data_IF_609524929953
#
_entry.id   IF_609524929953
#
_cell.length_a   1.000
_cell.length_b   1.000
_cell.length_c   1.000
_cell.angle_alpha   90.00
_cell.angle_beta   90.00
_cell.angle_gamma   90.00
#
_symmetry.space_group_name_H-M   'P 1'
#
loop_
_entity.id
_entity.type
_entity.pdbx_description
1 polymer ?
#
# COMPACT_ATOMS: atom_id res chain seq x y z
N UNK A 1 8.03 -15.01 -9.21
CA UNK A 1 6.50 -14.73 -8.92
C UNK A 1 6.18 -13.66 -9.64
N UNK A 2 5.01 -13.04 -10.11
CA UNK A 2 4.71 -12.15 -10.30
C UNK A 2 4.22 -10.64 -9.77
N UNK A 3 5.04 -9.45 -9.98
CA UNK A 3 4.24 -8.71 -8.86
C UNK A 3 3.06 -7.72 -8.77
N UNK A 4 2.39 -7.17 -8.26
CA UNK A 4 1.61 -6.56 -8.30
C UNK A 4 1.41 -5.25 -6.96
N UNK A 5 1.64 -4.17 -7.30
CA UNK A 5 1.34 -2.75 -6.78
C UNK A 5 0.32 -2.08 -6.41
N UNK A 6 -0.11 -2.05 -5.11
CA UNK A 6 -1.45 -1.30 -4.77
C UNK A 6 -0.99 0.35 -4.19
N UNK A 7 -1.73 1.12 -4.20
CA UNK A 7 -1.71 2.68 -4.01
C UNK A 7 -2.90 3.30 -4.12
N UNK A 8 -3.35 3.79 -3.16
CA UNK A 8 -4.24 5.13 -3.17
C UNK A 8 -3.60 6.24 -3.85
N UNK A 9 -4.52 7.14 -4.81
CA UNK A 9 -3.85 8.04 -5.40
C UNK A 9 -4.59 9.23 -4.47
N UNK A 10 -3.98 10.29 -3.78
CA UNK A 10 -4.31 11.44 -3.16
C UNK A 10 -5.01 11.97 -4.46
N UNK A 11 -6.71 13.10 -2.93
CA UNK A 11 -6.90 14.37 -3.55
C UNK A 11 -5.94 15.57 -3.45
N UNK A 12 -5.10 15.74 -3.28
CA UNK A 12 -4.44 16.99 -2.55
C UNK A 12 -3.99 17.11 -4.09
N UNK A 13 -4.54 18.24 -4.49
CA UNK A 13 -4.01 19.20 -5.59
C UNK A 13 -2.57 19.64 -5.84
N UNK A 14 -2.60 20.70 -6.10
CA UNK A 14 -1.50 21.12 -6.21
C UNK A 14 -0.61 21.26 -5.25
N UNK A 15 -0.80 21.29 -3.95
CA UNK A 15 -0.28 20.61 -2.27
C UNK A 15 0.20 19.33 -2.47
N UNK A 16 0.42 18.59 -3.27
CA UNK A 16 1.05 17.06 -3.40
C UNK A 16 2.73 18.03 -3.74
N UNK A 17 3.32 17.48 -2.46
CA UNK A 17 5.02 17.88 -2.53
C UNK A 17 5.78 16.96 -2.54
N UNK A 18 6.68 16.40 -3.51
CA UNK A 18 7.38 15.46 -3.17
C UNK A 18 8.33 15.58 -1.84
N UNK A 19 8.64 14.59 -1.37
CA UNK A 19 9.12 14.41 -0.02
C UNK A 19 10.37 12.83 0.26
N UNK A 20 11.40 13.25 0.91
CA UNK A 20 12.26 12.20 0.98
C UNK A 20 11.36 11.67 2.40
N UNK A 21 11.54 10.41 2.36
CA UNK A 21 11.35 9.68 3.78
C UNK A 21 12.39 8.81 4.16
N UNK A 22 13.11 8.99 5.59
CA UNK A 22 13.64 8.12 6.63
C UNK A 22 13.02 7.24 6.92
N UNK A 23 13.96 6.11 6.77
CA UNK A 23 13.29 4.36 7.17
C UNK A 23 13.17 4.48 8.20
N UNK A 24 12.69 4.07 9.09
CA UNK A 24 12.90 3.72 10.78
C UNK A 24 14.09 2.15 11.06
N UNK A 25 14.22 1.34 10.13
CA UNK A 25 14.92 0.12 9.58
C UNK A 25 15.55 0.17 8.75
N UNK A 26 16.42 -0.82 8.20
CA UNK A 26 16.27 -1.44 6.84
C UNK A 26 15.43 -2.14 6.12
N UNK A 27 14.50 -1.83 4.79
CA UNK A 27 14.25 -2.49 3.97
C UNK A 27 14.32 -3.35 2.92
N UNK A 28 15.26 -3.08 3.00
CA UNK A 28 16.24 -3.05 1.38
C UNK A 28 15.21 -2.20 0.18
N UNK A 29 14.71 -0.98 1.11
CA UNK A 29 14.34 0.06 0.02
C UNK A 29 14.86 1.49 -0.41
N UNK A 30 15.22 1.67 -1.32
CA UNK A 30 15.95 3.02 -1.39
C UNK A 30 15.04 4.05 -0.39
N UNK A 31 14.97 4.59 0.51
CA UNK A 31 13.95 5.67 0.63
C UNK A 31 14.86 6.98 0.98
N UNK A 32 15.88 7.24 0.25
CA UNK A 32 16.69 8.78 -0.13
C UNK A 32 15.84 9.45 -1.33
N UNK A 33 15.58 8.54 -1.84
CA UNK A 33 14.55 8.81 -3.36
C UNK A 33 13.45 9.92 -2.83
N UNK A 34 13.65 11.38 -3.37
CA UNK A 34 12.40 12.29 -3.74
C UNK A 34 11.52 11.57 -4.34
N UNK A 35 10.12 11.10 -3.41
CA UNK A 35 9.06 11.00 -4.37
C UNK A 35 7.53 11.71 -3.48
N UNK A 36 6.53 11.75 -4.65
CA UNK A 36 5.17 12.01 -4.34
C UNK A 36 4.31 10.90 -3.92
N UNK A 37 4.85 10.02 -3.79
CA UNK A 37 3.99 8.75 -4.09
C UNK A 37 4.82 7.31 -2.64
N UNK A 38 4.74 7.49 -1.63
CA UNK A 38 6.04 6.20 -1.20
C UNK A 38 5.80 4.78 -1.65
N UNK A 39 4.85 4.60 -2.74
CA UNK A 39 5.24 2.84 -3.30
C UNK A 39 5.93 2.98 -4.36
N UNK A 40 6.57 4.18 -4.77
CA UNK A 40 7.68 4.72 -5.85
C UNK A 40 9.27 3.62 -5.67
N UNK A 41 9.12 4.15 -4.22
CA UNK A 41 10.53 3.81 -3.96
C UNK A 41 10.41 1.70 -3.76
N UNK A 42 9.41 1.23 -3.14
CA UNK A 42 9.28 0.04 -3.28
C UNK A 42 9.14 -0.77 -4.84
N UNK A 43 8.21 -0.01 -5.65
CA UNK A 43 8.07 -0.78 -6.77
C UNK A 43 10.05 -0.82 -7.47
N UNK A 44 10.39 0.69 -7.34
CA UNK A 44 12.09 0.20 -7.56
C UNK A 44 12.61 -0.61 -7.08
N UNK A 45 12.44 -0.86 -5.70
CA UNK A 45 13.31 -1.83 -5.49
C UNK A 45 12.85 -3.18 -5.23
N UNK A 46 11.71 -3.65 -6.09
CA UNK A 46 11.05 -4.63 -6.18
C UNK A 46 10.70 -5.50 -7.52
N UNK A 47 10.96 -4.57 -8.11
CA UNK A 47 10.37 -4.76 -9.48
C UNK A 47 12.17 -5.11 -10.41
N UNK A 48 11.68 -6.28 -11.01
CA UNK A 48 13.24 -6.87 -11.41
C UNK A 48 13.75 -5.83 -12.78
N UNK A 49 15.23 -5.87 -13.10
CA UNK A 49 14.80 -5.10 -14.27
C UNK A 49 14.30 -5.59 -15.64
N UNK A 50 13.48 -5.21 -16.47
CA UNK A 50 12.41 -5.69 -17.37
C UNK A 50 11.43 -6.05 -17.28
N UNK A 51 11.11 -6.54 -15.67
CA UNK A 51 9.64 -7.03 -15.34
C UNK A 51 8.38 -6.10 -16.15
N UNK A 52 7.27 -6.68 -16.57
CA UNK A 52 6.11 -5.45 -16.53
C UNK A 52 5.44 -5.45 -15.27
N UNK A 53 5.21 -4.27 -14.96
CA UNK A 53 4.95 -3.97 -13.57
C UNK A 53 3.74 -3.80 -13.42
N UNK A 54 2.75 -4.39 -12.47
CA UNK A 54 1.05 -4.11 -12.59
C UNK A 54 1.58 -3.27 -11.41
N UNK A 55 0.85 -2.05 -11.73
CA UNK A 55 -0.04 -1.02 -10.47
C UNK A 55 -1.45 -0.97 -10.43
N UNK A 56 -2.16 -1.66 -9.40
CA UNK A 56 -3.58 -1.44 -9.25
C UNK A 56 -3.80 0.38 -8.22
N UNK A 57 -4.11 1.10 -9.34
CA UNK A 57 -4.39 3.03 -8.15
C UNK A 57 -5.53 2.85 -8.27
N UNK A 58 -5.93 3.05 -6.78
CA UNK A 58 -7.04 3.47 -6.14
C UNK A 58 -7.59 4.94 -5.75
N UNK A 59 -8.88 5.96 -6.61
CA UNK A 59 -8.58 7.02 -6.56
C UNK A 59 -10.00 7.84 -6.30
N UNK A 60 -10.58 8.64 -5.77
CA UNK A 60 -11.70 9.26 -5.74
C UNK A 60 -11.94 9.95 -7.16
N UNK A 61 -13.25 10.24 -8.03
CA UNK A 61 -13.48 10.38 -9.48
C UNK A 61 -14.01 12.04 -8.48
N UNK A 62 -12.77 12.65 -8.86
CA UNK A 62 -12.72 14.08 -8.87
C UNK A 62 -10.99 14.52 -9.97
N UNK A 63 -11.24 15.96 -10.11
CA UNK A 63 -9.99 16.40 -10.75
C UNK A 63 -8.76 16.20 -10.02
N UNK A 64 -8.61 16.65 -8.82
CA UNK A 64 -7.37 16.17 -8.30
C UNK A 64 -6.68 15.02 -7.90
N UNK A 65 -7.18 14.24 -7.85
CA UNK A 65 -7.06 12.84 -7.99
C UNK A 65 -6.39 12.17 -9.51
N UNK A 66 -7.04 12.67 -10.64
CA UNK A 66 -6.82 12.54 -11.96
C UNK A 66 -5.48 13.01 -12.14
N UNK A 67 -5.68 14.23 -12.04
CA UNK A 67 -4.06 15.00 -12.26
C UNK A 67 -2.84 14.05 -11.76
N UNK A 68 -3.34 13.55 -10.19
CA UNK A 68 -2.62 13.26 -9.26
C UNK A 68 -1.66 11.72 -9.89
N UNK A 69 -2.77 11.17 -10.62
CA UNK A 69 -2.07 9.99 -11.21
C UNK A 69 -1.56 9.83 -12.33
N UNK A 70 -1.85 10.87 -13.18
CA UNK A 70 -0.81 11.48 -14.31
C UNK A 70 0.24 11.82 -13.62
N UNK A 71 0.84 12.31 -12.32
CA UNK A 71 2.03 12.83 -11.93
C UNK A 71 2.45 11.39 -11.40
N UNK A 72 1.91 10.37 -10.65
CA UNK A 72 2.04 8.72 -10.68
C UNK A 72 3.03 8.47 -11.89
N UNK A 73 2.05 8.33 -12.77
CA UNK A 73 2.78 7.92 -13.89
C UNK A 73 3.81 8.42 -14.48
N UNK A 74 4.16 9.87 -14.46
CA UNK A 74 5.14 10.25 -14.70
C UNK A 74 6.63 10.05 -13.36
N UNK A 75 5.77 9.97 -12.58
CA UNK A 75 7.44 9.84 -11.66
C UNK A 75 7.63 7.93 -11.30
N UNK A 76 6.66 7.17 -12.13
CA UNK A 76 7.40 6.02 -12.25
C UNK A 76 8.20 5.78 -13.50
N UNK A 77 8.24 6.80 -14.28
CA UNK A 77 8.84 7.15 -15.48
C UNK A 77 10.43 7.27 -15.06
N UNK A 78 10.18 9.01 -14.40
CA UNK A 78 11.23 9.10 -14.23
C UNK A 78 12.28 8.29 -13.14
N UNK A 79 11.45 7.47 -11.93
CA UNK A 79 12.23 6.38 -11.38
C UNK A 79 13.08 4.82 -12.16
N UNK A 80 12.73 5.23 -13.46
CA UNK A 80 13.36 4.33 -14.43
C UNK A 80 11.92 2.61 -14.45
N UNK A 81 11.18 3.17 -14.25
CA UNK A 81 10.00 1.96 -14.45
C UNK A 81 9.42 2.41 -15.19
N UNK A 82 9.72 2.05 -16.72
CA UNK A 82 9.26 2.10 -17.81
C UNK A 82 7.78 1.11 -18.03
N UNK A 83 7.87 0.09 -18.18
CA UNK A 83 7.00 -0.80 -18.40
C UNK A 83 5.94 -1.17 -17.46
N UNK A 84 4.73 -0.09 -17.33
CA UNK A 84 3.66 -0.25 -15.62
C UNK A 84 2.57 -0.50 -16.26
N UNK A 85 1.97 -1.57 -16.32
CA UNK A 85 0.28 -1.60 -16.59
C UNK A 85 -0.60 -0.98 -15.61
N UNK A 86 -1.03 -0.09 -15.40
CA UNK A 86 -2.12 0.56 -14.64
C UNK A 86 -3.20 0.12 -14.81
N UNK A 87 -3.58 0.25 -13.69
CA UNK A 87 -5.33 -0.71 -13.25
C UNK A 87 -5.75 0.38 -12.53
N UNK A 88 -6.83 1.25 -13.09
CA UNK A 88 -6.76 2.30 -11.96
C UNK A 88 -8.21 2.37 -11.62
N UNK A 89 -8.42 1.97 -10.60
CA UNK A 89 -9.57 1.62 -10.29
C UNK A 89 -10.65 3.36 -9.84
N UNK A 90 -11.62 3.83 -9.93
CA UNK A 90 -12.37 5.37 -9.42
C UNK A 90 -13.65 4.85 -8.54
N UNK A 91 -13.63 5.74 -7.41
CA UNK A 91 -14.83 5.54 -6.41
C UNK A 91 -15.22 6.31 -6.64
N UNK A 92 -16.88 6.73 -6.61
CA UNK A 92 -17.45 8.07 -5.83
C UNK A 92 -16.73 8.51 -4.83
N UNK A 93 -16.65 9.82 -4.56
CA UNK A 93 -16.07 10.93 -3.64
C UNK A 93 -17.17 10.87 -2.07
N UNK A 94 -17.02 9.61 -1.41
CA UNK A 94 -18.43 9.32 -0.62
C UNK A 94 -17.02 8.51 0.33
N UNK A 95 -17.84 8.35 1.96
CA UNK A 95 -16.85 6.68 2.52
C UNK A 95 -18.26 6.25 3.43
N UNK A 96 -19.62 5.72 2.15
CA UNK A 96 -20.36 4.79 2.54
C UNK A 96 -19.79 2.97 2.20
N UNK A 97 -20.75 2.63 3.77
CA UNK A 97 -20.07 1.20 3.51
C UNK A 97 -20.17 0.28 2.34
N UNK A 98 -20.84 0.68 1.73
CA UNK A 98 -21.52 0.12 0.13
C UNK A 98 -20.10 0.43 -0.72
N UNK A 99 -19.66 1.85 -0.72
CA UNK A 99 -18.40 2.16 -1.80
C UNK A 99 -17.06 1.41 -1.36
N UNK A 100 -17.01 1.18 0.01
CA UNK A 100 -16.31 0.98 0.58
C UNK A 100 -15.79 -1.09 0.35
N UNK A 101 -17.16 -1.50 0.21
CA UNK A 101 -17.14 -3.07 -0.29
C UNK A 101 -17.11 -3.18 -1.47
N UNK A 102 -17.28 -2.14 -2.39
CA UNK A 102 -17.46 -2.17 -4.13
C UNK A 102 -15.96 -1.96 -4.37
N UNK A 103 -15.00 -0.78 -3.85
CA UNK A 103 -13.78 -0.45 -4.10
C UNK A 103 -13.07 -2.31 -3.62
N UNK A 104 -13.08 -2.80 -2.63
CA UNK A 104 -12.48 -3.75 -2.06
C UNK A 104 -12.82 -5.23 -3.37
N UNK A 105 -13.95 -4.92 -3.76
CA UNK A 105 -13.90 -5.83 -4.76
C UNK A 105 -13.45 -5.82 -6.22
N UNK A 106 -13.67 -4.55 -6.46
CA UNK A 106 -12.87 -3.88 -7.89
C UNK A 106 -11.02 -4.40 -8.05
N UNK A 107 -10.61 -3.84 -6.53
CA UNK A 107 -9.21 -4.87 -6.53
C UNK A 107 -8.79 -6.13 -6.46
N UNK A 108 -10.29 -6.44 -5.42
CA UNK A 108 -9.91 -7.68 -5.26
C UNK A 108 -9.94 -8.71 -7.11
N UNK A 109 -10.52 -8.37 -7.53
CA UNK A 109 -10.90 -8.70 -9.28
C UNK A 109 -10.25 -8.69 -10.09
N UNK A 110 -9.10 -7.43 -10.05
CA UNK A 110 -7.67 -7.37 -10.51
C UNK A 110 -6.51 -7.66 -9.87
N UNK A 111 -6.75 -8.41 -8.63
CA UNK A 111 -5.09 -8.97 -8.03
C UNK A 111 -5.59 -10.19 -8.52
N UNK A 112 -4.03 -10.59 -9.69
CA UNK A 112 -4.39 -12.04 -10.41
C UNK A 112 -3.57 -13.72 -9.22
N UNK A 113 -3.86 -14.43 -9.69
CA UNK A 113 -3.31 -15.32 -8.75
C UNK A 113 -1.87 -15.67 -9.35
N UNK A 114 -1.32 -16.45 -7.90
CA UNK A 114 0.07 -16.49 -8.24
C UNK A 114 1.21 -15.78 -7.90
N UNK A 115 0.83 -14.37 -7.27
CA UNK A 115 1.43 -12.85 -7.48
C UNK A 115 1.69 -12.72 -6.27
N UNK A 116 3.27 -11.95 -6.16
CA UNK A 116 3.45 -11.36 -4.86
C UNK A 116 3.12 -9.88 -4.75
N UNK A 117 2.27 -9.20 -3.29
CA UNK A 117 1.41 -8.18 -3.37
C UNK A 117 2.36 -7.13 -2.59
N UNK A 118 2.15 -6.12 -2.54
CA UNK A 118 3.05 -4.86 -1.78
C UNK A 118 1.52 -3.86 -2.30
N UNK A 119 1.92 -2.85 -0.94
CA UNK A 119 0.81 -2.24 -1.08
C UNK A 119 1.24 -0.95 -0.40
N UNK A 120 0.47 0.01 -0.55
CA UNK A 120 1.01 1.84 0.13
C UNK A 120 -0.24 2.00 0.80
N UNK A 121 -0.21 2.44 1.41
CA UNK A 121 -1.71 3.04 2.35
C UNK A 121 -2.13 4.47 2.97
N UNK A 122 -0.52 5.56 2.57
CA UNK A 122 -0.40 6.51 2.62
C UNK A 122 -1.30 7.89 2.45
N UNK A 123 -2.03 7.55 1.61
CA UNK A 123 -3.03 8.75 0.98
C UNK A 123 -4.40 8.11 0.62
N UNK A 124 -4.84 6.67 1.62
CA UNK A 124 -6.03 6.47 1.65
C UNK A 124 -6.73 7.09 3.03
N UNK A 125 -8.18 7.58 2.69
CA UNK A 125 -8.74 7.75 3.79
C UNK A 125 -9.03 6.58 4.70
N UNK A 126 -9.33 7.31 6.17
CA UNK A 126 -9.41 5.98 6.93
C UNK A 126 -9.85 4.89 6.51
N UNK A 127 -11.55 4.95 5.89
CA UNK A 127 -11.82 4.06 5.76
C UNK A 127 -11.45 2.96 4.39
N UNK A 128 -11.06 4.07 3.81
CA UNK A 128 -10.27 3.17 2.33
C UNK A 128 -8.94 2.05 2.81
N UNK A 129 -8.19 3.00 3.68
CA UNK A 129 -7.35 2.22 4.65
C UNK A 129 -7.32 0.92 4.80
N UNK A 130 -8.87 1.05 5.67
CA UNK A 130 -9.65 -0.39 6.65
C UNK A 130 -9.50 -1.27 5.36
N UNK A 131 -10.33 -0.62 4.78
CA UNK A 131 -11.12 -1.47 3.35
C UNK A 131 -9.20 -1.78 2.83
N UNK A 132 -8.59 -1.26 2.39
CA UNK A 132 -7.29 -2.03 1.86
C UNK A 132 -6.56 -3.15 2.76
N UNK A 133 -6.43 -2.46 3.85
CA UNK A 133 -5.72 -3.77 5.40
C UNK A 133 -6.81 -5.08 5.02
N UNK A 134 -7.75 -4.98 5.07
CA UNK A 134 -8.81 -6.06 4.90
C UNK A 134 -9.16 -7.10 4.02
N UNK A 135 -8.72 -6.08 2.60
CA UNK A 135 -8.67 -6.47 1.54
C UNK A 135 -6.94 -7.93 1.33
N UNK A 136 -6.17 -6.65 2.01
CA UNK A 136 -4.67 -7.35 1.78
C UNK A 136 -4.87 -8.92 2.79
N UNK A 137 -4.96 -9.25 3.77
CA UNK A 137 -5.19 -9.98 5.44
C UNK A 137 -6.54 -11.30 4.07
N UNK A 138 -6.91 -10.92 3.34
CA UNK A 138 -8.35 -11.52 2.67
C UNK A 138 -7.40 -12.73 1.61
N UNK A 139 -6.76 -11.64 0.76
CA UNK A 139 -6.17 -12.03 -0.13
C UNK A 139 -5.52 -13.65 -0.30
N UNK A 140 -4.86 -14.00 1.16
CA UNK A 140 -4.51 -15.42 1.77
C UNK A 140 -5.58 -16.67 1.50
N UNK A 141 -6.86 -15.58 1.58
CA UNK A 141 -8.07 -16.95 1.22
C UNK A 141 -8.32 -16.66 0.35
N UNK A 142 -8.57 -15.86 -0.61
CA UNK A 142 -9.59 -15.52 -1.25
C UNK A 142 -8.85 -15.91 -2.71
N UNK A 143 -7.66 -15.99 -3.02
CA UNK A 143 -6.75 -16.03 -4.04
C UNK A 143 -5.60 -17.34 -4.26
N UNK A 144 -5.47 -17.98 -5.12
CA UNK A 144 -4.63 -18.95 -5.67
C UNK A 144 -3.27 -18.58 -5.17
N UNK A 145 -2.23 -19.24 -4.12
CA UNK A 145 -0.82 -18.44 -3.99
C UNK A 145 -0.87 -16.84 -4.45
N UNK A 146 -1.31 -16.45 -3.70
CA UNK A 146 -0.96 -14.71 -3.38
C UNK A 146 -0.60 -14.30 -1.65
N UNK A 147 0.50 -13.79 -2.39
CA UNK A 147 1.23 -13.48 -1.13
C UNK A 147 1.60 -11.90 -0.58
N UNK A 148 1.15 -11.63 0.34
CA UNK A 148 1.25 -10.01 0.64
C UNK A 148 2.62 -10.12 1.41
N UNK A 149 3.70 -9.46 0.37
CA UNK A 149 5.10 -9.14 0.73
C UNK A 149 5.38 -8.27 1.46
N UNK A 150 4.60 -6.66 1.45
CA UNK A 150 4.92 -5.37 1.94
C UNK A 150 3.61 -4.76 1.95
N UNK A 151 3.52 -4.10 3.07
CA UNK A 151 2.43 -3.14 3.39
C UNK A 151 3.11 -1.85 4.05
N UNK A 152 2.99 -0.84 3.08
CA UNK A 152 3.88 0.42 3.86
C UNK A 152 3.33 1.77 3.60
N UNK A 153 3.51 2.55 4.55
CA UNK A 153 3.03 3.76 4.88
C UNK A 153 4.26 5.17 5.01
N UNK A 154 4.13 5.82 4.23
CA UNK A 154 4.86 6.95 4.92
C UNK A 154 4.18 8.05 5.33
N UNK A 155 4.49 8.48 6.14
CA UNK A 155 4.30 9.52 7.80
C UNK A 155 4.80 10.90 7.23
N UNK A 156 4.29 11.64 7.36
CA UNK A 156 4.19 13.09 7.18
C UNK A 156 4.22 13.66 8.55
N UNK A 157 4.83 14.24 9.34
CA UNK A 157 4.66 14.73 11.03
C UNK A 157 4.57 16.58 10.46
N UNK A 158 2.80 16.88 11.64
CA UNK A 158 2.88 17.93 11.22
C UNK A 158 2.73 18.58 12.48
N UNK A 159 3.01 20.06 12.67
CA UNK A 159 2.65 20.60 14.00
C UNK A 159 1.96 22.33 13.61
N UNK A 160 0.49 22.54 14.05
CA UNK A 160 0.15 23.57 13.83
C UNK A 160 -0.66 23.43 12.46
N UNK A 161 -0.45 22.74 11.54
CA UNK A 161 -0.90 22.11 9.97
C UNK A 161 0.08 22.62 9.17
N UNK A 162 1.37 22.69 9.75
CA UNK A 162 2.36 22.88 8.70
C UNK A 162 3.11 21.24 8.84
N UNK A 163 3.81 21.18 7.83
CA UNK A 163 4.86 19.99 8.00
C UNK A 163 6.07 20.53 8.42
N UNK A 164 6.56 19.60 9.60
CA UNK A 164 8.12 19.40 10.20
C UNK A 164 8.81 18.96 9.40
N UNK A 165 9.96 20.10 9.38
CA UNK A 165 11.10 19.79 8.42
C UNK A 165 11.94 18.52 8.60
N UNK A 166 11.89 17.73 7.03
CA UNK A 166 12.63 16.55 7.87
C UNK A 166 12.32 15.52 8.40
N UNK A 167 10.91 16.02 8.98
CA UNK A 167 10.34 14.38 9.83
C UNK A 167 9.30 13.70 8.68
N UNK A 168 9.73 13.47 7.91
CA UNK A 168 9.13 12.23 6.88
C UNK A 168 9.48 11.10 7.45
N UNK A 169 8.71 9.86 7.73
CA UNK A 169 8.76 8.62 7.93
C UNK A 169 8.90 7.67 6.98
N UNK A 170 9.06 6.52 6.93
CA UNK A 170 8.97 5.25 6.36
C UNK A 170 8.70 4.13 6.81
N UNK A 171 7.45 3.39 6.73
CA UNK A 171 7.06 2.42 7.92
C UNK A 171 6.42 0.99 7.04
N UNK A 172 7.57 -0.19 7.74
CA UNK A 172 7.07 -1.55 6.96
C UNK A 172 5.64 -1.58 8.02
N UNK A 173 4.21 -2.07 7.52
CA UNK A 173 3.52 -2.24 8.70
C UNK A 173 2.60 -3.59 8.60
N UNK A 174 3.21 -4.49 7.45
CA UNK A 174 2.66 -5.85 6.83
C UNK A 174 2.46 -6.73 8.07
N UNK A 175 3.09 -6.69 9.93
CA UNK A 175 3.06 -7.19 10.47
C UNK A 175 1.59 -6.86 10.97
N UNK A 176 0.97 -5.78 10.55
CA UNK A 176 -0.82 -5.53 10.85
C UNK A 176 -1.83 -6.78 10.30
N UNK A 177 -1.14 -7.39 8.48
CA UNK A 177 -1.79 -8.01 8.18
C UNK A 177 -1.19 -9.58 8.38
N UNK A 178 0.11 -9.42 8.95
CA UNK A 178 0.54 -11.25 9.57
C UNK A 178 -0.24 -11.45 11.17
N UNK A 179 -0.54 -10.63 11.55
CA UNK A 179 -1.57 -10.17 12.83
C UNK A 179 -2.21 -11.38 12.75
N UNK A 180 -3.31 -10.90 11.98
CA UNK A 180 -4.83 -11.59 11.49
C UNK A 180 -4.42 -13.07 11.51
N UNK A 181 -3.68 -13.05 10.24
CA UNK A 181 -3.20 -14.65 10.31
C UNK A 181 -2.97 -15.04 11.01
N UNK A 182 -1.86 -14.97 12.07
CA UNK A 182 -1.25 -15.72 12.90
C UNK A 182 -2.65 -15.68 14.31
N UNK A 183 -3.20 -14.58 14.49
CA UNK A 183 -5.25 -14.72 14.79
C UNK A 183 -5.95 -16.02 14.94
N UNK A 184 -6.25 -16.04 13.60
CA UNK A 184 -6.68 -17.09 12.63
C UNK A 184 -6.33 -18.56 12.85
N UNK A 185 -4.80 -18.78 12.73
CA UNK A 185 -3.99 -19.66 12.95
C UNK A 185 -4.41 -20.48 14.52
N UNK A 186 -4.10 -19.44 15.43
CA UNK A 186 -4.38 -19.55 16.78
C UNK A 186 -5.79 -20.25 17.40
N UNK A 187 -6.81 -19.82 16.32
CA UNK A 187 -8.55 -19.83 17.01
C UNK A 187 -8.56 -21.51 16.18
N UNK A 188 -8.01 -22.08 14.89
CA UNK A 188 -8.05 -22.84 14.04
C UNK A 188 -7.56 -23.99 15.44
N UNK A 189 -5.96 -23.71 15.71
CA UNK A 189 -5.29 -24.60 16.09
C UNK A 189 -6.28 -25.39 17.32
N UNK A 190 -7.05 -24.23 18.21
CA UNK A 190 -7.24 -23.79 19.52
C UNK A 190 -6.12 -24.17 20.87
N UNK A 191 -5.35 -23.18 20.65
CA UNK A 191 -3.99 -23.10 21.03
C UNK A 191 -4.52 -22.62 23.04
N UNK A 192 -3.87 -23.87 23.52
CA UNK A 192 -4.14 -22.89 25.04
C UNK A 192 -3.99 -21.37 25.95
N UNK A 193 -2.80 -21.46 24.88
CA UNK A 193 -2.74 -19.56 25.23
C UNK A 193 -2.15 -19.12 24.15
N UNK A 194 -3.16 -18.24 23.68
CA UNK A 194 -3.30 -17.10 22.54
C UNK A 194 -2.20 -16.17 22.81
N UNK A 195 -1.89 -15.76 24.43
CA UNK A 195 -1.22 -14.55 24.63
C UNK A 195 0.16 -14.72 24.36
N UNK A 196 0.97 -16.18 24.84
CA UNK A 196 2.41 -16.65 24.73
C UNK A 196 2.76 -16.54 23.24
N UNK A 197 1.42 -17.40 22.35
CA UNK A 197 2.31 -16.87 21.12
C UNK A 197 2.23 -15.49 20.45
N UNK A 198 0.99 -14.79 20.60
CA UNK A 198 1.13 -13.15 20.48
C UNK A 198 2.54 -12.31 21.02
N UNK A 199 2.94 -13.05 22.01
CA UNK A 199 4.08 -12.00 22.33
C UNK A 199 5.24 -12.05 21.63
N UNK A 200 5.32 -13.39 21.39
CA UNK A 200 6.31 -13.54 19.82
C UNK A 200 6.42 -12.71 19.03
N UNK A 201 5.68 -12.04 18.72
CA UNK A 201 5.84 -11.54 17.26
C UNK A 201 5.72 -9.87 17.54
N UNK A 202 6.28 -9.68 19.00
CA UNK A 202 6.96 -8.48 19.31
C UNK A 202 8.30 -8.62 19.25
N UNK A 203 9.35 -9.19 19.68
CA UNK A 203 10.31 -10.17 19.83
C UNK A 203 11.31 -9.99 18.55
N UNK A 204 10.60 -9.75 17.33
CA UNK A 204 11.30 -9.41 16.02
C UNK A 204 11.37 -8.55 15.63
#
# INVERSE_FOLDING_TARGET
MDKIFITNIPMMGDKLEPKIYKSVKDYGIDTNMETRFPIIPVIKAKAIEDDEVKVITVRYDNEDSAKNLEMFKHELVFAGIKKATIVDIVEPENQEDITGIQMFLDVLKNVDNHVDVYACVTYGTKVMSMMMMHLLDSLAYLKDNVKVQGVYYGEVRRENSEDREGENYFYDISNLVFLNHAIKNIADLKVSDPEEFLNKLIKE
#
